data_IF_487871921999
#
_entry.id   IF_487871921999
#
_cell.length_a   1.000
_cell.length_b   1.000
_cell.length_c   1.000
_cell.angle_alpha   90.00
_cell.angle_beta   90.00
_cell.angle_gamma   90.00
#
_symmetry.space_group_name_H-M   'P 1'
#
loop_
_entity.id
_entity.type
_entity.pdbx_description
1 polymer ?
#
# COMPACT_ATOMS: atom_id res chain seq x y z
N UNK A 1 -29.61 -6.44 -39.96
CA UNK A 1 -29.33 -6.87 -38.82
C UNK A 1 -27.72 -6.90 -38.61
N UNK A 2 -26.62 -5.90 -38.37
CA UNK A 2 -25.26 -6.16 -38.84
C UNK A 2 -25.04 -5.28 -37.37
N UNK A 3 -24.05 -6.33 -36.42
CA UNK A 3 -24.05 -5.53 -35.00
C UNK A 3 -22.28 -4.87 -35.16
N UNK A 4 -22.40 -3.76 -34.34
CA UNK A 4 -21.25 -3.33 -34.80
C UNK A 4 -20.49 -3.55 -33.12
N UNK A 5 -19.39 -3.67 -33.04
CA UNK A 5 -18.57 -4.65 -31.93
C UNK A 5 -17.60 -3.20 -31.10
N UNK A 6 -18.07 -3.05 -30.29
CA UNK A 6 -17.56 -2.07 -29.15
C UNK A 6 -16.23 -2.37 -29.03
N UNK A 7 -15.09 -1.66 -29.37
CA UNK A 7 -13.89 -1.56 -28.78
C UNK A 7 -13.68 -1.40 -27.42
N UNK A 8 -13.30 -2.34 -26.87
CA UNK A 8 -13.14 -2.31 -25.44
C UNK A 8 -11.68 -1.28 -25.55
N UNK A 9 -10.91 -0.16 -24.95
CA UNK A 9 -9.54 0.12 -24.52
C UNK A 9 -9.17 -0.02 -23.08
N UNK A 10 -8.61 -1.32 -23.05
CA UNK A 10 -7.50 -1.69 -21.90
C UNK A 10 -6.81 0.10 -21.33
N UNK A 11 -7.02 0.44 -20.42
CA UNK A 11 -5.75 1.45 -19.50
C UNK A 11 -4.59 0.76 -19.62
N UNK A 12 -3.14 0.67 -20.21
CA UNK A 12 -1.93 0.36 -19.59
C UNK A 12 -1.91 1.22 -18.38
N UNK A 13 -1.90 0.88 -16.97
CA UNK A 13 -0.95 0.85 -15.85
C UNK A 13 0.07 1.22 -16.07
N UNK A 14 1.32 2.09 -15.47
CA UNK A 14 2.90 1.86 -15.76
C UNK A 14 3.66 2.53 -17.08
N UNK A 15 4.45 3.67 -16.83
CA UNK A 15 4.77 4.73 -17.85
C UNK A 15 6.14 3.47 -18.47
N UNK A 16 5.66 3.06 -19.78
CA UNK A 16 6.13 2.31 -21.07
C UNK A 16 5.84 3.46 -22.14
N UNK A 17 7.55 3.77 -22.54
CA UNK A 17 7.68 4.46 -23.98
C UNK A 17 8.02 3.31 -24.41
N UNK A 18 6.83 3.10 -25.55
CA UNK A 18 7.44 2.24 -26.97
C UNK A 18 7.91 2.65 -28.10
N UNK A 19 9.55 3.08 -28.03
CA UNK A 19 10.35 3.75 -29.36
C UNK A 19 10.16 2.55 -30.10
N UNK A 20 9.45 3.08 -31.68
CA UNK A 20 9.71 1.91 -33.11
C UNK A 20 10.79 2.35 -33.33
N UNK A 21 11.84 1.31 -33.13
CA UNK A 21 12.84 1.46 -33.99
C UNK A 21 12.63 0.46 -35.49
N UNK A 22 13.07 1.28 -36.81
CA UNK A 22 12.67 0.83 -37.64
C UNK A 22 13.55 -1.03 -37.81
N UNK A 23 13.40 -1.30 -36.83
CA UNK A 23 13.71 -3.09 -37.13
C UNK A 23 13.41 -3.97 -35.81
N UNK A 24 12.35 -5.32 -36.43
CA UNK A 24 11.89 -5.39 -36.12
C UNK A 24 11.90 -6.45 -34.29
N UNK A 25 12.46 -5.64 -33.63
CA UNK A 25 12.46 -5.99 -32.02
C UNK A 25 11.69 -4.98 -31.36
N UNK A 26 10.54 -5.06 -30.55
CA UNK A 26 9.81 -4.26 -29.61
C UNK A 26 10.75 -4.20 -28.63
N UNK A 27 12.23 -3.51 -28.08
CA UNK A 27 12.57 -3.96 -27.15
C UNK A 27 12.26 -2.69 -26.00
N UNK A 28 11.64 -3.36 -24.85
CA UNK A 28 10.98 -2.51 -23.96
C UNK A 28 12.18 -1.12 -22.90
N UNK A 29 12.53 0.05 -23.59
CA UNK A 29 13.63 1.07 -22.77
C UNK A 29 12.85 1.52 -21.62
N UNK A 30 13.15 0.91 -20.47
CA UNK A 30 12.94 1.51 -18.86
C UNK A 30 13.44 3.17 -18.88
N UNK A 31 13.38 4.03 -18.16
CA UNK A 31 13.79 4.98 -18.29
C UNK A 31 14.45 4.65 -17.32
N UNK A 32 15.81 5.57 -17.42
CA UNK A 32 17.12 5.39 -16.44
C UNK A 32 17.01 5.57 -15.35
N UNK A 33 16.04 6.32 -14.62
CA UNK A 33 15.66 6.64 -13.40
C UNK A 33 15.03 4.82 -13.07
N UNK A 34 14.45 4.29 -13.69
CA UNK A 34 13.72 3.02 -12.83
C UNK A 34 14.74 2.00 -13.28
N UNK A 35 15.46 2.01 -14.38
CA UNK A 35 16.36 1.25 -14.05
C UNK A 35 17.63 0.87 -12.89
N UNK A 36 17.62 2.07 -12.69
CA UNK A 36 19.09 2.61 -11.60
C UNK A 36 18.24 2.15 -10.15
N UNK A 37 16.77 2.00 -10.37
CA UNK A 37 16.26 1.80 -9.07
C UNK A 37 15.76 0.15 -9.06
N UNK A 38 15.55 -0.24 -9.68
CA UNK A 38 15.40 -1.87 -10.42
C UNK A 38 16.96 -2.65 -10.29
N UNK A 39 17.77 -2.40 -10.57
CA UNK A 39 19.14 -3.26 -10.07
C UNK A 39 19.91 -3.15 -9.53
N UNK A 40 19.74 -1.83 -8.18
CA UNK A 40 20.94 -1.90 -6.78
C UNK A 40 19.61 -1.31 -6.12
N UNK A 41 18.21 -1.00 -5.90
CA UNK A 41 17.68 -0.71 -5.05
C UNK A 41 16.76 -1.51 -4.48
N UNK A 42 16.05 -2.49 -5.21
CA UNK A 42 14.77 -3.79 -5.04
C UNK A 42 15.96 -4.86 -4.72
N UNK A 43 17.07 -5.15 -5.32
CA UNK A 43 17.81 -6.04 -4.96
C UNK A 43 17.71 -6.45 -3.20
N UNK A 44 18.00 -4.77 -2.78
CA UNK A 44 18.14 -4.46 -0.80
C UNK A 44 17.00 -4.40 0.14
N UNK A 45 15.25 -3.83 -0.96
CA UNK A 45 14.77 -4.01 0.33
C UNK A 45 14.02 -5.55 -0.15
N UNK A 46 14.44 -5.96 -1.31
CA UNK A 46 14.08 -7.91 -1.20
C UNK A 46 14.46 -8.70 -0.26
N UNK A 47 15.90 -7.95 -0.16
CA UNK A 47 16.71 -8.85 1.50
C UNK A 47 16.13 -8.19 2.71
N UNK A 48 15.81 -7.09 2.96
CA UNK A 48 15.23 -6.55 4.00
C UNK A 48 13.98 -7.11 4.38
N UNK A 49 13.27 -8.02 3.81
CA UNK A 49 11.68 -8.11 3.50
C UNK A 49 12.40 -10.09 3.55
N UNK A 50 13.30 -10.51 2.93
CA UNK A 50 13.47 -11.87 3.15
C UNK A 50 13.81 -12.20 4.82
N UNK A 51 14.50 -11.16 5.31
CA UNK A 51 15.46 -11.04 6.98
C UNK A 51 13.68 -10.84 7.48
N UNK A 52 12.77 -9.97 7.61
CA UNK A 52 12.02 -10.00 8.12
C UNK A 52 11.01 -11.19 7.91
N UNK A 53 11.05 -11.95 7.05
CA UNK A 53 10.29 -13.18 7.04
C UNK A 53 11.18 -14.20 7.75
N UNK A 54 12.33 -14.69 7.78
CA UNK A 54 12.92 -15.29 9.08
C UNK A 54 12.99 -15.06 10.43
N UNK A 55 12.32 -13.64 11.03
CA UNK A 55 11.64 -13.49 12.17
C UNK A 55 13.28 -12.96 13.20
N UNK A 56 14.02 -12.48 12.06
CA UNK A 56 15.49 -12.76 12.63
C UNK A 56 15.43 -11.15 13.62
N UNK A 57 14.59 -10.44 13.65
CA UNK A 57 14.15 -9.14 14.47
C UNK A 57 13.61 -10.04 15.83
N UNK A 58 13.02 -11.15 16.61
CA UNK A 58 13.10 -12.25 17.60
C UNK A 58 14.44 -12.00 18.11
N UNK A 59 15.67 -12.27 17.40
CA UNK A 59 17.08 -12.51 17.86
C UNK A 59 17.58 -11.37 18.27
N UNK A 60 16.87 -10.12 18.35
CA UNK A 60 17.59 -9.00 18.61
C UNK A 60 18.01 -8.07 16.77
N UNK A 61 18.24 -8.86 16.04
CA UNK A 61 18.39 -7.64 14.64
C UNK A 61 17.98 -7.04 14.88
N UNK A 62 18.13 -5.62 14.45
CA UNK A 62 17.01 -4.51 13.94
C UNK A 62 17.29 -4.91 12.28
N UNK A 63 16.50 -4.20 11.88
CA UNK A 63 15.85 -4.41 10.38
C UNK A 63 15.32 -2.68 9.91
N UNK A 64 16.12 -2.23 9.33
CA UNK A 64 15.74 -0.66 8.51
C UNK A 64 14.32 -0.32 8.43
N UNK A 65 13.19 0.77 9.12
CA UNK A 65 12.26 1.03 8.98
C UNK A 65 12.20 2.39 8.83
N UNK A 66 10.89 2.91 8.33
CA UNK A 66 10.32 4.01 8.15
C UNK A 66 8.95 4.60 9.49
N UNK A 67 9.21 5.23 9.98
CA UNK A 67 8.21 5.63 10.65
C UNK A 67 7.64 7.33 10.46
N UNK A 68 7.04 7.14 9.89
CA UNK A 68 6.19 8.75 10.01
C UNK A 68 5.62 8.95 11.17
N UNK A 69 5.83 10.35 12.03
CA UNK A 69 5.63 11.09 13.12
C UNK A 69 5.20 12.54 12.35
N UNK A 70 4.33 12.94 13.55
CA UNK A 70 3.78 14.64 13.62
C UNK A 70 2.96 14.59 14.24
N UNK A 71 2.46 15.93 14.63
CA UNK A 71 0.69 16.51 15.10
C UNK A 71 -0.02 16.02 14.20
N UNK A 72 -1.33 16.09 15.29
CA UNK A 72 -2.73 15.44 14.73
C UNK A 72 -3.04 16.49 13.32
N UNK A 73 -3.90 16.11 12.50
CA UNK A 73 -3.64 16.81 10.77
C UNK A 73 -2.69 17.02 9.96
N UNK A 74 -1.27 16.68 10.19
CA UNK A 74 -0.02 16.98 9.53
C UNK A 74 -0.21 16.12 8.27
N UNK A 75 -1.34 15.28 7.93
CA UNK A 75 -1.12 14.79 6.48
C UNK A 75 -0.42 13.22 6.44
N UNK A 76 0.28 12.69 7.89
CA UNK A 76 0.78 11.95 7.88
C UNK A 76 -0.03 10.87 6.94
N UNK A 77 -1.45 10.45 6.93
CA UNK A 77 -2.32 9.59 6.39
C UNK A 77 -2.06 9.94 4.89
N UNK A 78 -2.28 10.75 4.49
CA UNK A 78 -2.26 11.20 3.01
C UNK A 78 -1.05 10.95 2.65
N UNK A 79 0.15 11.07 3.13
CA UNK A 79 1.34 10.63 2.60
C UNK A 79 1.41 8.67 2.44
N UNK A 80 0.96 8.28 3.31
CA UNK A 80 0.70 7.10 3.84
C UNK A 80 -0.22 6.40 3.00
N UNK A 81 -1.18 7.10 2.48
CA UNK A 81 -2.20 6.32 1.29
C UNK A 81 -1.61 6.76 -0.15
N UNK A 82 -0.90 7.98 -0.73
CA UNK A 82 -0.07 8.23 -2.06
C UNK A 82 1.05 6.99 -1.98
N UNK A 83 1.61 6.35 -1.15
CA UNK A 83 2.70 5.61 -1.16
C UNK A 83 2.39 4.12 -1.27
N UNK A 84 1.24 3.98 -0.30
CA UNK A 84 0.64 2.61 -0.33
C UNK A 84 -0.85 2.50 -2.03
N UNK A 85 -1.37 3.38 -2.15
CA UNK A 85 -2.23 3.31 -3.45
C UNK A 85 -3.61 2.96 -3.05
N UNK A 86 -4.05 3.15 -1.26
CA UNK A 86 -5.04 2.86 -0.17
C UNK A 86 -5.28 4.13 0.47
N UNK A 87 -7.19 3.96 0.73
CA UNK A 87 -7.43 5.01 1.27
C UNK A 87 -7.13 4.55 2.72
N UNK A 88 -6.92 5.25 3.79
CA UNK A 88 -7.17 5.42 5.17
C UNK A 88 -8.47 5.68 6.07
N UNK A 89 -8.48 4.95 6.99
CA UNK A 89 -9.77 5.66 7.87
C UNK A 89 -9.32 7.05 7.63
N UNK A 90 -10.68 7.71 7.68
CA UNK A 90 -10.53 9.72 8.14
C UNK A 90 -12.10 9.60 9.00
N UNK A 91 -12.01 10.51 9.65
CA UNK A 91 -13.17 11.24 10.09
C UNK A 91 -12.76 12.39 11.35
N UNK A 92 -13.52 12.82 12.26
CA UNK A 92 -13.46 13.77 13.02
C UNK A 92 -12.56 13.34 14.72
N UNK A 93 -12.12 13.76 15.06
CA UNK A 93 -11.40 13.44 15.95
C UNK A 93 -9.61 12.09 15.65
N UNK A 94 -9.15 11.14 16.62
CA UNK A 94 -8.02 10.65 16.53
C UNK A 94 -8.31 9.50 15.13
N UNK A 95 -7.88 9.57 14.31
CA UNK A 95 -8.07 8.33 13.31
C UNK A 95 -7.10 7.72 13.27
N UNK A 96 -6.12 7.39 14.01
CA UNK A 96 -4.83 6.10 14.40
C UNK A 96 -4.29 6.15 15.99
N UNK A 97 -5.86 5.19 16.41
CA UNK A 97 -5.38 4.54 17.90
C UNK A 97 -4.66 3.89 18.24
N UNK A 98 -4.11 2.85 16.60
CA UNK A 98 -3.56 1.49 16.95
C UNK A 98 -2.17 1.92 16.00
N UNK A 99 -1.20 1.36 16.36
CA UNK A 99 0.30 1.66 15.13
C UNK A 99 -0.39 0.89 14.06
N UNK A 100 -0.11 1.87 13.09
CA UNK A 100 -0.53 0.90 11.52
C UNK A 100 0.74 0.58 11.34
N UNK A 101 1.34 -0.82 10.64
CA UNK A 101 2.29 -1.39 10.32
C UNK A 101 1.90 -1.17 8.84
N UNK A 102 2.70 -0.41 7.92
CA UNK A 102 2.06 -0.94 6.64
C UNK A 102 3.71 -1.74 5.92
N UNK A 103 3.44 -2.95 4.44
CA UNK A 103 4.44 -3.38 4.47
C UNK A 103 4.02 -3.35 2.63
N UNK A 104 4.85 -2.86 1.32
CA UNK A 104 4.34 -3.43 0.70
C UNK A 104 5.56 -4.16 -0.27
N UNK A 105 5.20 -5.09 -0.64
CA UNK A 105 6.21 -6.04 -1.14
C UNK A 105 5.87 -6.22 -3.04
N UNK A 106 6.36 -5.90 -3.37
CA UNK A 106 6.52 -6.72 -5.07
C UNK A 106 5.88 -7.91 -5.20
N UNK A 107 4.69 -8.22 -5.84
CA UNK A 107 4.20 -8.97 -7.31
C UNK A 107 4.50 -9.43 -7.89
N UNK A 108 4.94 -10.61 -8.32
CA UNK A 108 5.14 -11.54 -9.92
C UNK A 108 3.45 -11.29 -10.87
N UNK A 109 2.22 -11.25 -9.97
CA UNK A 109 0.73 -11.05 -10.12
C UNK A 109 0.25 -9.57 -10.43
N UNK A 110 -0.37 -9.56 -11.71
CA UNK A 110 -0.84 -8.29 -12.02
C UNK A 110 -1.62 -7.71 -11.38
N UNK A 111 -2.41 -8.31 -10.95
CA UNK A 111 -3.48 -7.99 -9.21
C UNK A 111 -3.07 -7.93 -7.86
N UNK A 112 -2.93 -6.88 -7.66
CA UNK A 112 -2.97 -6.42 -6.22
C UNK A 112 -3.51 -7.39 -5.14
N UNK A 113 -2.42 -7.99 -4.45
CA UNK A 113 -3.30 -8.79 -3.23
C UNK A 113 -3.21 -8.18 -1.81
N UNK A 114 -4.22 -7.84 -1.26
CA UNK A 114 -4.14 -7.01 -0.14
C UNK A 114 -4.82 -7.40 1.09
N UNK A 115 -4.22 -7.47 2.36
CA UNK A 115 -4.67 -8.38 3.58
C UNK A 115 -4.38 -7.43 4.98
N UNK A 116 -4.92 -7.38 5.78
CA UNK A 116 -4.97 -6.91 6.94
C UNK A 116 -4.73 -7.88 8.21
N UNK A 117 -3.70 -7.90 8.61
CA UNK A 117 -3.29 -8.69 10.01
C UNK A 117 -3.72 -8.36 11.41
N UNK A 118 -3.93 -8.58 12.16
CA UNK A 118 -4.10 -8.42 13.35
C UNK A 118 -5.02 -9.28 14.56
N UNK A 119 -3.95 -9.42 15.79
CA UNK A 119 -4.60 -10.42 16.67
C UNK A 119 -4.50 -11.84 16.25
N UNK A 120 -3.75 -12.06 15.44
CA UNK A 120 -3.76 -13.68 15.14
C UNK A 120 -4.52 -13.66 13.29
N UNK A 121 -5.45 -13.03 13.37
CA UNK A 121 -6.00 -12.83 12.46
C UNK A 121 -5.29 -12.21 10.94
N UNK A 122 -6.15 -12.84 10.23
CA UNK A 122 -5.66 -12.58 8.50
C UNK A 122 -7.32 -12.14 7.89
N UNK A 123 -7.01 -10.99 7.50
CA UNK A 123 -8.62 -10.70 7.00
C UNK A 123 -8.17 -10.19 5.10
N UNK A 124 -8.72 -11.07 3.97
CA UNK A 124 -8.13 -10.94 2.76
C UNK A 124 -8.97 -9.51 2.44
N UNK A 125 -8.80 -8.71 1.45
CA UNK A 125 -9.68 -7.43 1.10
C UNK A 125 -9.06 -6.48 -0.08
N UNK A 126 -9.81 -5.99 -0.39
CA UNK A 126 -9.33 -4.88 -1.73
C UNK A 126 -9.55 -3.44 -1.69
N UNK A 127 -8.66 -2.36 -2.17
CA UNK A 127 -8.65 -0.91 -2.53
C UNK A 127 -10.10 -0.67 -1.75
N UNK A 128 -11.18 -1.06 -1.89
CA UNK A 128 -12.66 -0.22 -1.74
C UNK A 128 -12.71 -0.64 0.01
N UNK A 129 -12.66 -2.17 0.17
CA UNK A 129 -12.94 -1.96 1.32
C UNK A 129 -11.83 -2.27 2.79
N UNK A 130 -10.77 -1.92 2.48
CA UNK A 130 -9.30 -1.40 3.51
C UNK A 130 -9.16 -0.44 4.46
N UNK A 131 -10.25 0.21 4.02
CA UNK A 131 -10.96 1.00 5.13
C UNK A 131 -11.66 0.86 6.35
N UNK A 132 -12.60 -0.10 5.93
CA UNK A 132 -13.26 -0.04 6.68
C UNK A 132 -12.84 -1.49 7.54
N UNK A 133 -12.26 -2.51 7.00
CA UNK A 133 -10.97 -3.56 7.28
C UNK A 133 -10.21 -2.98 8.37
N UNK A 134 -9.56 -1.91 8.64
CA UNK A 134 -8.49 -0.94 9.16
C UNK A 134 -9.73 -0.42 10.27
N UNK A 135 -10.33 0.11 9.66
CA UNK A 135 -11.69 0.50 11.14
C UNK A 135 -11.53 -0.02 12.49
N UNK A 136 -12.48 -1.39 11.65
CA UNK A 136 -13.42 -2.51 12.54
C UNK A 136 -11.97 -3.26 12.90
N UNK A 137 -10.48 -3.40 12.45
CA UNK A 137 -9.23 -3.74 13.22
C UNK A 137 -9.19 -2.74 14.67
N UNK A 138 -9.19 -1.32 14.35
CA UNK A 138 -8.71 -0.57 15.35
C UNK A 138 -9.74 -0.28 16.29
N UNK A 139 -10.98 -0.29 16.40
CA UNK A 139 -12.05 -0.86 17.32
C UNK A 139 -11.96 -2.15 18.00
N UNK A 140 -11.36 -3.25 17.61
CA UNK A 140 -11.17 -4.49 18.45
C UNK A 140 -10.38 -4.44 19.69
N UNK A 141 -8.86 -3.66 18.84
CA UNK A 141 -7.76 -3.47 19.38
C UNK A 141 -7.92 -2.50 20.85
N UNK A 142 -8.38 -1.31 20.62
CA UNK A 142 -8.28 -0.07 21.31
C UNK A 142 -9.49 -0.06 21.95
N UNK A 143 -10.72 -1.10 21.52
CA UNK A 143 -11.96 -0.62 22.51
C UNK A 143 -12.53 0.38 21.17
N UNK A 144 -14.04 0.37 21.26
CA UNK A 144 -15.01 1.62 21.02
C UNK A 144 -14.95 2.24 21.41
N UNK A 145 -13.92 3.64 21.50
CA UNK A 145 -13.91 5.10 22.18
C UNK A 145 -15.46 5.40 22.09
N UNK A 146 -15.99 5.98 23.29
CA UNK A 146 -17.34 6.40 23.50
C UNK A 146 -17.06 8.16 22.90
N UNK A 147 -16.20 8.82 22.72
CA UNK A 147 -15.51 9.96 22.31
C UNK A 147 -16.66 10.63 21.18
N UNK A 148 -17.36 10.11 20.62
CA UNK A 148 -18.63 10.04 19.53
C UNK A 148 -19.47 11.31 20.62
N UNK A 149 -19.69 11.10 22.28
CA UNK A 149 -20.30 11.78 22.86
C UNK A 149 -19.88 13.22 23.58
N UNK A 150 -18.62 13.98 23.22
CA UNK A 150 -18.35 14.90 23.67
C UNK A 150 -18.35 15.95 22.80
N UNK A 151 -19.10 16.16 21.98
CA UNK A 151 -19.58 17.07 20.59
C UNK A 151 -20.69 17.83 20.46
N UNK A 152 -21.77 17.24 21.61
CA UNK A 152 -22.94 18.59 21.50
C UNK A 152 -23.28 19.10 23.04
N UNK A 153 -22.04 19.57 23.73
CA UNK A 153 -22.78 20.55 24.82
C UNK A 153 -21.40 21.64 24.53
N UNK A 154 -21.61 22.69 23.60
CA UNK A 154 -21.69 24.06 24.19
C UNK A 154 -22.49 24.87 22.93
#
# INVERSE_FOLDING_TARGET
MGGSKKRVVSKPSSSRTIVKAKNNKSVAIEAPIVSSYNDRIRPLLDTVDKLRNLNVMREGIQLPTIVVVGDQSSWKSSVLESLAGISLPRGQGICTRVPLVMRLQGSTSPEPEIWLEYSDKVVPTDEEHITDAISAATNVIAGMSSLSLFHQQD
#
